data_IF_541710814956
#
_entry.id   IF_541710814956
#
_cell.length_a   1.000
_cell.length_b   1.000
_cell.length_c   1.000
_cell.angle_alpha   90.00
_cell.angle_beta   90.00
_cell.angle_gamma   90.00
#
_symmetry.space_group_name_H-M   'P 1'
#
loop_
_entity.id
_entity.type
_entity.pdbx_description
1 polymer ?
#
# COMPACT_ATOMS: atom_id res chain seq x y z
N UNK A 1 -68.98 18.36 -32.10
CA UNK A 1 -67.35 18.33 -31.86
C UNK A 1 -66.85 17.76 -30.38
N UNK A 2 -66.47 16.16 -30.26
CA UNK A 2 -65.92 16.07 -28.85
C UNK A 2 -64.53 15.80 -28.58
N UNK A 3 -64.71 16.69 -27.98
CA UNK A 3 -63.18 16.79 -27.18
C UNK A 3 -62.21 15.45 -26.87
N UNK A 4 -61.38 14.61 -27.51
CA UNK A 4 -60.45 14.02 -27.26
C UNK A 4 -60.00 14.01 -25.57
N UNK A 5 -60.40 12.94 -25.10
CA UNK A 5 -60.62 12.84 -23.26
C UNK A 5 -58.51 12.21 -23.85
N UNK A 6 -57.95 13.08 -22.83
CA UNK A 6 -56.54 12.58 -22.71
C UNK A 6 -56.21 11.47 -22.28
N UNK A 7 -56.00 9.99 -22.67
CA UNK A 7 -55.72 8.99 -22.03
C UNK A 7 -54.72 9.44 -20.79
N UNK A 8 -54.57 9.34 -19.75
CA UNK A 8 -53.72 9.49 -18.69
C UNK A 8 -52.96 8.59 -18.41
N UNK A 9 -51.42 8.43 -18.94
CA UNK A 9 -50.48 7.23 -19.00
C UNK A 9 -50.53 6.48 -17.02
N UNK A 10 -50.57 5.65 -17.63
CA UNK A 10 -51.42 4.61 -16.15
C UNK A 10 -49.98 5.12 -15.19
N UNK A 11 -50.06 4.72 -14.22
CA UNK A 11 -49.61 5.20 -12.89
C UNK A 11 -48.50 4.18 -12.47
N UNK A 12 -48.77 3.08 -13.33
CA UNK A 12 -47.56 1.61 -12.76
C UNK A 12 -46.55 2.32 -14.16
N UNK A 13 -46.41 2.71 -15.30
CA UNK A 13 -45.28 3.23 -16.00
C UNK A 13 -44.36 4.44 -15.42
N UNK A 14 -44.84 5.24 -14.97
CA UNK A 14 -44.01 6.04 -13.61
C UNK A 14 -43.56 5.76 -12.64
N UNK A 15 -44.01 4.21 -11.62
CA UNK A 15 -43.25 3.52 -10.67
C UNK A 15 -42.31 2.92 -11.41
N UNK A 16 -42.43 2.32 -12.62
CA UNK A 16 -41.30 1.71 -13.77
C UNK A 16 -40.44 2.44 -14.25
N UNK A 17 -40.37 3.71 -14.23
CA UNK A 17 -39.84 4.66 -14.60
C UNK A 17 -38.84 5.25 -13.65
N UNK A 18 -39.41 5.64 -12.07
CA UNK A 18 -39.05 6.24 -10.94
C UNK A 18 -37.74 4.59 -10.47
N UNK A 19 -38.07 3.60 -10.36
CA UNK A 19 -37.31 2.57 -10.10
C UNK A 19 -36.12 1.92 -11.00
N UNK A 20 -36.48 2.38 -12.28
CA UNK A 20 -35.15 2.19 -13.52
C UNK A 20 -34.08 3.38 -13.36
N UNK A 21 -34.92 4.45 -12.63
CA UNK A 21 -34.29 6.38 -13.02
C UNK A 21 -33.35 5.70 -11.32
N UNK A 22 -33.64 5.16 -9.98
CA UNK A 22 -33.43 5.33 -9.31
C UNK A 22 -31.91 4.06 -9.11
N UNK A 23 -32.05 2.72 -9.71
CA UNK A 23 -31.50 2.09 -9.95
C UNK A 23 -30.06 2.67 -10.65
N UNK A 24 -30.42 3.58 -11.52
CA UNK A 24 -29.24 3.97 -12.65
C UNK A 24 -28.36 5.27 -11.78
N UNK A 25 -29.37 6.08 -10.77
CA UNK A 25 -28.72 6.69 -9.78
C UNK A 25 -27.96 5.99 -9.08
N UNK A 26 -28.09 5.24 -8.28
CA UNK A 26 -27.87 4.01 -7.26
C UNK A 26 -26.27 3.34 -8.12
N UNK A 27 -25.80 2.89 -9.28
CA UNK A 27 -25.32 2.56 -9.86
C UNK A 27 -24.12 3.49 -9.67
N UNK A 28 -24.74 4.59 -10.61
CA UNK A 28 -24.16 6.23 -10.54
C UNK A 28 -23.06 6.49 -9.07
N UNK A 29 -24.00 6.99 -8.11
CA UNK A 29 -23.67 7.04 -6.98
C UNK A 29 -22.35 5.97 -6.07
N UNK A 30 -22.54 4.78 -6.26
CA UNK A 30 -22.01 3.44 -6.23
C UNK A 30 -20.46 4.18 -6.31
N UNK A 31 -20.45 3.92 -7.87
CA UNK A 31 -19.63 3.65 -9.21
C UNK A 31 -18.32 5.30 -8.65
N UNK A 32 -19.03 6.22 -8.18
CA UNK A 32 -18.34 7.73 -7.86
C UNK A 32 -18.12 7.44 -6.66
N UNK A 33 -18.61 7.16 -5.50
CA UNK A 33 -18.15 6.18 -4.16
C UNK A 33 -16.68 5.55 -4.15
N UNK A 34 -16.88 4.49 -5.03
CA UNK A 34 -15.75 3.20 -5.23
C UNK A 34 -14.89 4.18 -6.20
N UNK A 35 -14.98 4.82 -7.15
CA UNK A 35 -13.73 5.69 -7.61
C UNK A 35 -13.09 6.24 -7.01
N UNK A 36 -13.97 7.31 -5.53
CA UNK A 36 -13.04 7.99 -4.76
C UNK A 36 -12.17 7.50 -4.06
N UNK A 37 -13.02 6.58 -3.54
CA UNK A 37 -11.89 5.70 -2.78
C UNK A 37 -10.33 5.15 -3.33
N UNK A 38 -10.80 4.23 -4.54
CA UNK A 38 -9.76 4.14 -5.28
C UNK A 38 -8.71 4.68 -5.35
N UNK A 39 -9.04 6.05 -6.06
CA UNK A 39 -8.17 7.17 -6.12
C UNK A 39 -7.42 7.76 -5.27
N UNK A 40 -8.16 7.90 -3.97
CA UNK A 40 -7.17 7.78 -2.98
C UNK A 40 -6.33 6.46 -1.93
N UNK A 41 -6.50 5.87 -2.72
CA UNK A 41 -5.51 4.58 -2.02
C UNK A 41 -4.96 4.01 -3.50
N UNK A 42 -4.87 4.13 -4.34
CA UNK A 42 -3.97 3.67 -5.58
C UNK A 42 -2.94 4.86 -5.56
N UNK A 43 -2.16 5.42 -4.58
CA UNK A 43 -1.33 6.41 -4.66
C UNK A 43 -0.31 5.74 -3.46
N UNK A 44 -0.73 4.54 -2.75
CA UNK A 44 -0.03 3.60 -1.72
C UNK A 44 0.39 2.76 -2.13
N UNK A 45 -0.44 1.98 -3.62
CA UNK A 45 0.13 0.61 -3.99
C UNK A 45 1.65 0.46 -4.32
N UNK A 46 1.92 1.92 -5.15
CA UNK A 46 3.70 1.61 -4.90
C UNK A 46 4.68 1.44 -3.51
N UNK A 47 4.08 2.03 -2.64
CA UNK A 47 4.62 1.89 -1.80
C UNK A 47 4.48 0.40 -0.94
N UNK A 48 3.13 -0.45 -1.28
CA UNK A 48 3.02 -1.73 -0.64
C UNK A 48 3.90 -2.32 -1.37
N UNK A 49 3.96 -2.51 -2.61
CA UNK A 49 4.84 -2.96 -3.57
C UNK A 49 6.54 -3.08 -3.43
N UNK A 50 6.66 -1.90 -3.37
CA UNK A 50 8.20 -1.97 -3.34
C UNK A 50 8.60 -2.29 -1.87
N UNK A 51 7.53 -2.22 -0.99
CA UNK A 51 8.02 -3.13 0.46
C UNK A 51 8.16 -4.41 0.16
N UNK A 52 7.03 -5.07 -0.11
CA UNK A 52 6.93 -6.32 -0.50
C UNK A 52 7.93 -7.37 -1.29
N UNK A 53 8.66 -6.35 -2.08
CA UNK A 53 9.84 -6.52 -3.35
C UNK A 53 11.24 -6.43 -2.29
N UNK A 54 11.07 -5.40 -1.33
CA UNK A 54 12.10 -4.95 -0.56
C UNK A 54 12.31 -6.41 0.49
N UNK A 55 11.28 -6.84 0.89
CA UNK A 55 10.72 -8.12 1.77
C UNK A 55 11.53 -9.41 1.26
N UNK A 56 11.17 -9.74 -0.39
CA UNK A 56 11.58 -10.96 -0.79
C UNK A 56 13.31 -10.46 -1.10
N UNK A 57 13.45 -9.40 -1.58
CA UNK A 57 15.08 -8.73 -1.56
C UNK A 57 15.86 -9.28 -0.47
N UNK A 58 15.57 -8.75 0.67
CA UNK A 58 16.38 -9.70 2.24
C UNK A 58 16.19 -10.90 2.02
N UNK A 59 15.06 -11.31 2.40
CA UNK A 59 14.84 -12.72 2.43
C UNK A 59 16.11 -13.54 1.50
N UNK A 60 16.22 -12.83 0.11
CA UNK A 60 17.30 -13.45 -0.56
C UNK A 60 18.83 -13.15 -0.15
N UNK A 61 18.60 -11.96 -0.11
CA UNK A 61 20.28 -11.37 0.32
C UNK A 61 20.22 -12.23 1.76
N UNK A 62 19.61 -12.42 3.05
CA UNK A 62 20.23 -12.76 4.11
C UNK A 62 20.40 -14.68 4.13
N UNK A 63 19.55 -15.06 2.86
CA UNK A 63 19.87 -16.56 2.46
C UNK A 63 20.92 -16.70 1.94
N UNK A 64 21.95 -15.93 0.76
CA UNK A 64 23.35 -16.14 0.29
C UNK A 64 23.89 -15.36 1.17
N UNK A 65 23.74 -14.32 2.09
CA UNK A 65 24.67 -13.74 3.13
C UNK A 65 24.89 -14.16 4.19
N UNK A 66 23.98 -15.11 4.98
CA UNK A 66 23.36 -15.68 6.24
C UNK A 66 23.26 -14.25 7.59
N UNK A 67 23.30 -12.88 6.98
CA UNK A 67 23.36 -11.82 8.29
C UNK A 67 22.34 -10.57 6.77
N UNK A 68 22.12 -10.26 7.74
CA UNK A 68 21.28 -8.54 7.13
C UNK A 68 22.51 -7.56 6.93
N UNK A 69 22.14 -6.66 5.56
CA UNK A 69 22.99 -5.99 5.20
C UNK A 69 23.63 -4.61 5.89
N UNK A 70 24.52 -4.25 5.99
CA UNK A 70 25.12 -2.80 6.58
C UNK A 70 23.53 -1.78 6.22
N UNK A 71 23.87 -1.29 7.32
CA UNK A 71 22.62 -0.11 7.47
C UNK A 71 23.13 0.85 6.28
N UNK A 72 24.14 1.58 6.10
CA UNK A 72 24.83 2.60 5.52
C UNK A 72 24.65 2.22 4.24
N UNK A 73 24.54 1.47 3.59
CA UNK A 73 24.51 0.60 1.75
C UNK A 73 23.45 -0.26 2.09
N UNK A 74 22.43 -0.44 2.87
CA UNK A 74 21.47 -1.31 2.51
C UNK A 74 20.71 -1.43 0.71
N UNK A 75 20.77 -0.56 0.49
CA UNK A 75 19.68 -0.21 -0.73
C UNK A 75 20.87 -0.47 -1.82
N UNK A 76 22.13 -0.17 -1.88
CA UNK A 76 22.97 -1.21 -2.46
C UNK A 76 23.31 -2.71 -2.54
N UNK A 77 23.42 -2.90 -1.64
CA UNK A 77 23.37 -4.31 -1.46
C UNK A 77 22.15 -5.60 -1.42
N UNK A 78 20.70 -4.35 -1.26
CA UNK A 78 19.99 -5.08 -2.28
C UNK A 78 19.46 -5.35 -3.67
N UNK A 79 20.14 -3.82 -4.17
CA UNK A 79 19.77 -3.93 -5.37
C UNK A 79 19.92 -4.79 -6.28
N UNK A 80 20.63 -6.24 -6.38
CA UNK A 80 20.98 -6.71 -7.88
C UNK A 80 18.81 -7.71 -7.13
N UNK A 81 18.95 -8.29 -5.79
CA UNK A 81 17.95 -9.03 -5.16
C UNK A 81 16.59 -8.12 -5.75
N UNK A 82 16.44 -6.77 -5.40
CA UNK A 82 15.37 -6.61 -5.57
C UNK A 82 14.70 -5.81 -7.15
N UNK A 83 16.46 -6.03 -8.24
CA UNK A 83 15.93 -5.59 -9.74
C UNK A 83 15.30 -6.77 -10.18
N UNK A 84 15.87 -7.89 -9.62
CA UNK A 84 15.22 -9.16 -9.91
C UNK A 84 13.22 -9.69 -9.46
N UNK A 85 12.77 -8.94 -8.48
CA UNK A 85 12.01 -9.07 -7.61
C UNK A 85 10.89 -8.16 -8.76
N UNK A 86 11.46 -6.89 -8.36
CA UNK A 86 10.61 -5.74 -9.39
C UNK A 86 10.44 -5.89 -10.89
N UNK A 87 11.15 -6.59 -11.54
CA UNK A 87 10.91 -7.30 -12.61
C UNK A 87 10.24 -8.28 -13.06
N UNK A 88 10.21 -9.01 -11.70
CA UNK A 88 9.43 -10.32 -11.49
C UNK A 88 7.72 -9.93 -11.83
N UNK A 89 7.56 -8.98 -10.71
CA UNK A 89 6.06 -8.29 -10.44
C UNK A 89 6.06 -7.45 -12.15
N UNK A 90 6.56 -6.85 -12.49
CA UNK A 90 5.97 -5.88 -13.50
C UNK A 90 5.92 -6.72 -14.79
N UNK A 91 6.66 -7.88 -15.01
CA UNK A 91 6.01 -9.01 -16.06
C UNK A 91 4.91 -9.65 -15.25
N UNK A 92 4.57 -10.04 -14.34
CA UNK A 92 3.32 -10.63 -13.64
C UNK A 92 1.85 -9.23 -13.61
N UNK A 93 2.35 -8.30 -13.82
CA UNK A 93 1.29 -7.40 -14.04
C UNK A 93 1.24 -6.55 -15.10
N UNK A 94 2.35 -6.94 -16.20
CA UNK A 94 1.67 -6.48 -17.92
C UNK A 94 0.45 -6.65 -17.99
N UNK A 95 0.04 -8.00 -18.00
CA UNK A 95 -1.33 -8.21 -18.88
C UNK A 95 -2.35 -8.26 -17.88
N UNK A 96 -2.25 -7.51 -16.63
CA UNK A 96 -3.55 -6.94 -15.94
C UNK A 96 -4.28 -5.98 -16.36
N UNK A 97 -5.65 -6.14 -16.30
CA UNK A 97 -6.70 -5.34 -17.08
C UNK A 97 -6.62 -3.91 -16.39
N UNK A 98 -6.95 -2.75 -17.04
CA UNK A 98 -7.06 -1.51 -16.90
C UNK A 98 -5.83 -0.63 -15.58
N UNK A 99 -6.45 -0.26 -14.90
CA UNK A 99 -5.21 0.73 -14.02
C UNK A 99 -4.38 -0.34 -13.33
N UNK A 100 -3.89 -1.23 -13.19
CA UNK A 100 -3.43 -2.69 -12.25
C UNK A 100 -1.95 -2.51 -13.42
N UNK A 101 -2.08 -2.55 -14.36
CA UNK A 101 -0.80 -2.51 -15.26
C UNK A 101 0.25 -1.57 -14.46
N UNK A 102 -0.13 -0.38 -14.11
CA UNK A 102 0.45 0.97 -13.80
C UNK A 102 0.89 0.29 -12.15
N UNK A 103 0.85 -0.90 -11.06
CA UNK A 103 0.83 -0.78 -10.10
C UNK A 103 2.04 -1.52 -10.17
N UNK A 104 2.68 -2.07 -10.97
CA UNK A 104 3.34 -2.88 -11.29
C UNK A 104 5.16 -2.11 -11.09
N UNK A 105 5.08 -0.67 -11.19
CA UNK A 105 5.86 0.61 -11.28
C UNK A 105 6.01 1.06 -9.94
N UNK A 106 7.03 -0.01 -9.41
CA UNK A 106 7.82 0.03 -7.59
C UNK A 106 8.95 1.11 -8.20
N UNK A 107 9.11 1.65 -6.70
CA UNK A 107 9.91 2.77 -7.08
C UNK A 107 11.80 1.89 -7.30
N UNK A 108 12.50 2.68 -8.13
CA UNK A 108 13.57 2.14 -8.29
C UNK A 108 14.51 1.61 -6.88
N UNK A 109 15.37 0.98 -6.82
CA UNK A 109 16.12 0.85 -5.49
C UNK A 109 17.10 1.84 -5.34
N UNK A 110 17.61 2.51 -6.46
CA UNK A 110 18.33 3.78 -6.57
C UNK A 110 17.34 4.81 -5.65
N UNK A 111 16.57 5.07 -5.71
CA UNK A 111 15.72 6.11 -5.44
C UNK A 111 15.14 6.39 -4.33
N UNK A 112 14.46 7.11 -3.79
CA UNK A 112 13.77 6.91 -2.49
C UNK A 112 12.69 6.36 -2.29
N UNK A 113 12.44 5.64 -1.36
CA UNK A 113 11.20 5.10 -1.19
C UNK A 113 9.93 5.72 -0.50
N UNK A 114 9.47 6.03 -1.61
CA UNK A 114 7.97 6.99 -1.34
C UNK A 114 6.71 6.25 -0.59
N UNK A 115 6.09 6.75 0.43
CA UNK A 115 4.75 6.29 0.60
C UNK A 115 4.11 7.77 0.70
N UNK A 116 3.02 7.77 -0.57
CA UNK A 116 2.28 8.74 -0.97
C UNK A 116 0.73 8.74 -0.60
N UNK A 117 0.37 9.41 0.50
CA UNK A 117 -0.78 9.55 0.63
C UNK A 117 -1.43 11.27 -0.12
N UNK A 118 -2.48 11.41 0.31
CA UNK A 118 -3.23 13.00 -0.20
C UNK A 118 -2.69 14.01 0.10
N UNK A 119 -1.71 14.69 -0.52
CA UNK A 119 -0.93 15.76 0.26
C UNK A 119 0.00 15.83 1.19
N UNK A 120 0.85 14.10 1.40
CA UNK A 120 1.88 13.96 2.29
C UNK A 120 2.19 12.98 2.05
N UNK A 121 4.08 12.67 2.46
CA UNK A 121 4.84 11.75 1.53
C UNK A 121 5.62 11.38 2.73
N UNK A 122 5.52 10.32 2.77
CA UNK A 122 6.63 9.78 3.74
C UNK A 122 7.49 8.52 3.25
N UNK A 123 8.64 8.18 3.78
CA UNK A 123 9.23 7.24 3.25
C UNK A 123 9.79 5.91 3.84
N UNK A 124 10.63 4.96 3.11
CA UNK A 124 11.22 4.10 4.49
C UNK A 124 12.24 3.55 4.64
N UNK A 125 13.06 3.82 6.19
CA UNK A 125 13.73 3.74 6.42
C UNK A 125 14.33 2.08 7.12
N UNK A 126 15.63 1.60 7.02
CA UNK A 126 15.85 0.45 7.84
C UNK A 126 16.25 0.32 9.03
N UNK A 127 16.24 -0.68 9.99
CA UNK A 127 16.04 -0.70 11.19
C UNK A 127 17.52 -1.20 11.41
N UNK A 128 18.37 -0.08 11.77
CA UNK A 128 20.01 -0.42 11.97
C UNK A 128 20.60 -1.33 13.31
N UNK A 129 19.32 -1.33 14.23
CA UNK A 129 19.62 -2.82 15.09
C UNK A 129 19.63 -4.18 14.28
N UNK A 130 19.58 -3.94 13.38
CA UNK A 130 19.17 -5.47 13.06
C UNK A 130 20.56 -6.02 11.61
N UNK A 131 21.33 -4.63 11.25
CA UNK A 131 22.03 -4.51 10.27
C UNK A 131 23.61 -5.63 11.02
N UNK A 132 23.75 -6.51 10.38
CA UNK A 132 24.92 -7.08 10.08
C UNK A 132 24.54 -8.79 11.17
N UNK A 133 23.67 -8.57 12.25
CA UNK A 133 22.87 -9.94 12.42
C UNK A 133 22.38 -10.96 11.93
N UNK A 134 22.95 -12.61 12.31
CA UNK A 134 21.67 -13.48 11.93
C UNK A 134 20.05 -13.37 12.10
N UNK A 135 19.45 -13.88 11.20
CA UNK A 135 18.12 -14.27 11.59
C UNK A 135 17.93 -15.14 12.81
N UNK A 136 18.82 -16.05 13.01
CA UNK A 136 18.77 -16.90 14.27
C UNK A 136 18.75 -16.10 15.58
N UNK A 137 20.05 -14.99 15.70
CA UNK A 137 20.25 -14.40 16.46
C UNK A 137 19.01 -13.20 17.01
N UNK A 138 18.26 -12.80 16.60
CA UNK A 138 16.84 -12.29 16.73
C UNK A 138 16.34 -13.15 17.58
N UNK A 139 15.66 -12.47 18.72
CA UNK A 139 14.68 -13.11 20.15
C UNK A 139 13.53 -13.31 19.41
N UNK A 140 12.96 -12.45 18.93
CA UNK A 140 11.40 -12.09 18.32
C UNK A 140 11.91 -11.81 17.02
N UNK A 141 11.66 -12.68 16.00
CA UNK A 141 11.66 -11.91 14.91
C UNK A 141 10.22 -11.50 14.25
N UNK A 142 9.50 -12.35 14.27
CA UNK A 142 8.08 -11.74 14.38
C UNK A 142 7.76 -9.58 14.73
N UNK A 143 8.54 -9.88 15.96
CA UNK A 143 8.23 -8.47 16.33
C UNK A 143 9.37 -7.22 16.23
N UNK A 144 10.60 -7.98 15.66
CA UNK A 144 11.90 -7.38 15.33
C UNK A 144 11.70 -6.14 14.09
N UNK A 145 11.83 -5.01 14.20
CA UNK A 145 11.27 -4.35 13.07
C UNK A 145 12.63 -4.00 11.98
N UNK A 146 12.10 -4.36 10.75
CA UNK A 146 12.99 -4.43 9.59
C UNK A 146 13.10 -3.17 8.74
N UNK A 147 11.87 -3.08 8.43
CA UNK A 147 11.50 -1.95 7.61
C UNK A 147 10.58 -1.19 8.12
N UNK A 148 10.14 -0.01 8.01
CA UNK A 148 9.72 0.99 8.85
C UNK A 148 9.08 2.33 8.23
N UNK A 149 7.84 3.11 8.14
CA UNK A 149 7.88 4.26 7.75
C UNK A 149 8.24 5.44 8.59
N UNK A 150 8.46 6.62 7.87
CA UNK A 150 9.20 7.68 8.60
C UNK A 150 9.16 8.77 7.45
N UNK A 151 9.58 10.44 8.45
CA UNK A 151 9.32 11.38 7.36
C UNK A 151 11.10 11.78 7.34
N UNK A 152 11.86 11.31 7.13
CA UNK A 152 13.13 11.01 7.09
C UNK A 152 13.03 11.11 5.28
N UNK A 153 13.58 11.60 4.50
CA UNK A 153 13.93 11.50 3.04
C UNK A 153 15.27 11.16 3.06
N UNK A 154 15.49 10.41 1.72
CA UNK A 154 17.32 10.10 0.95
C UNK A 154 17.05 8.52 0.44
N UNK A 155 18.29 8.58 0.39
CA UNK A 155 18.89 7.11 0.12
C UNK A 155 19.22 6.43 1.36
N UNK A 156 19.63 5.20 1.54
CA UNK A 156 19.61 4.24 2.85
C UNK A 156 19.44 5.16 3.79
N UNK A 157 18.20 5.01 4.18
CA UNK A 157 17.61 5.53 5.20
C UNK A 157 18.00 4.89 6.56
N UNK A 158 18.14 4.60 7.26
CA UNK A 158 18.81 3.87 8.32
C UNK A 158 18.61 4.92 10.03
N UNK A 159 17.47 4.41 10.31
CA UNK A 159 17.12 5.06 11.52
C UNK A 159 16.18 4.33 13.46
N UNK A 160 16.89 3.90 14.10
CA UNK A 160 16.38 3.26 15.56
C UNK A 160 14.95 3.51 15.27
N UNK A 161 14.42 2.04 14.84
CA UNK A 161 13.38 1.95 15.30
C UNK A 161 12.40 2.56 16.24
N UNK A 162 11.55 3.49 16.36
CA UNK A 162 10.27 3.99 17.80
C UNK A 162 8.38 3.79 16.85
N UNK A 163 8.32 3.47 17.93
CA UNK A 163 6.44 3.54 17.72
C UNK A 163 6.55 5.14 17.71
N UNK A 164 5.53 5.60 17.04
CA UNK A 164 4.99 7.06 16.83
C UNK A 164 3.58 6.76 16.76
N UNK A 165 3.19 8.21 17.47
CA UNK A 165 2.02 8.23 17.78
C UNK A 165 1.36 8.34 16.63
N UNK A 166 -0.69 7.39 16.70
CA UNK A 166 -1.43 7.48 15.46
C UNK A 166 -1.96 8.73 15.32
N UNK A 167 -1.56 9.81 16.27
CA UNK A 167 -2.73 11.06 15.65
C UNK A 167 -1.50 12.15 14.73
N UNK A 168 -0.18 11.06 14.79
CA UNK A 168 0.70 12.06 14.02
C UNK A 168 1.04 10.81 12.41
N UNK A 169 0.12 10.16 12.49
CA UNK A 169 0.48 9.51 11.02
C UNK A 169 -0.08 10.29 9.95
N UNK A 170 0.10 9.59 8.67
CA UNK A 170 -0.40 10.14 7.57
C UNK A 170 -1.58 10.09 7.22
N UNK A 171 -2.59 10.54 6.37
CA UNK A 171 -4.28 10.51 6.36
C UNK A 171 -4.29 10.12 5.27
N UNK A 172 -5.59 9.13 5.54
CA UNK A 172 -6.01 8.08 3.66
C UNK A 172 -7.73 8.51 4.18
N UNK A 173 -8.28 9.18 3.29
CA UNK A 173 -9.55 9.41 3.22
C UNK A 173 -10.02 10.48 4.36
N UNK A 174 -9.37 11.54 4.81
CA UNK A 174 -9.23 12.48 5.90
C UNK A 174 -8.96 12.13 7.41
N UNK A 175 -8.73 10.80 7.51
CA UNK A 175 -8.65 9.78 8.82
C UNK A 175 -7.03 9.08 9.01
N UNK A 176 -6.23 9.78 10.27
CA UNK A 176 -5.21 8.97 9.92
C UNK A 176 -4.78 7.77 10.05
N UNK A 177 -4.22 7.30 9.22
CA UNK A 177 -4.10 5.65 8.42
C UNK A 177 -2.95 4.75 9.40
N UNK A 178 -2.18 5.43 10.66
CA UNK A 178 -1.61 4.45 11.35
C UNK A 178 -0.37 4.63 10.35
N UNK A 179 1.07 3.63 11.38
CA UNK A 179 2.44 4.01 10.60
C UNK A 179 2.67 2.55 9.90
N UNK A 180 3.09 2.21 8.51
CA UNK A 180 3.47 1.01 7.91
C UNK A 180 4.46 0.72 8.83
N UNK A 181 4.95 -0.68 9.31
CA UNK A 181 6.32 -1.13 9.84
C UNK A 181 5.92 -3.26 8.77
N UNK A 182 7.10 -3.36 9.14
CA UNK A 182 7.17 -4.88 8.40
C UNK A 182 8.28 -5.41 9.14
N UNK A 183 7.95 -6.57 9.76
CA UNK A 183 8.98 -7.61 10.80
C UNK A 183 9.86 -8.04 9.98
N UNK A 184 11.19 -8.34 10.65
CA UNK A 184 11.59 -9.60 9.98
C UNK A 184 11.17 -10.84 9.84
N UNK A 185 9.87 -11.14 9.79
CA UNK A 185 9.27 -12.46 9.16
C UNK A 185 8.59 -12.08 7.73
N UNK A 186 8.77 -11.37 7.13
CA UNK A 186 7.63 -9.99 6.20
C UNK A 186 6.22 -9.57 6.70
N UNK A 187 5.89 -9.71 7.74
CA UNK A 187 4.62 -9.36 7.50
C UNK A 187 4.44 -7.82 7.59
N UNK A 188 3.84 -7.49 7.17
CA UNK A 188 3.91 -5.69 7.45
C UNK A 188 2.60 -5.80 8.12
N UNK A 189 2.57 -4.31 8.71
CA UNK A 189 1.66 -4.19 10.32
C UNK A 189 1.48 -3.18 10.21
N UNK A 190 0.59 -2.18 10.58
CA UNK A 190 -0.11 -0.98 10.92
C UNK A 190 -0.75 -0.95 12.44
N UNK A 191 -0.45 -0.11 12.92
CA UNK A 191 -0.61 0.08 14.11
C UNK A 191 -2.25 0.95 14.09
N UNK A 192 -3.06 0.83 14.60
CA UNK A 192 -4.36 1.58 14.98
C UNK A 192 -4.45 2.65 15.82
N UNK A 193 -5.48 3.45 16.10
CA UNK A 193 -6.30 4.16 17.11
C UNK A 193 -5.87 3.66 18.61
N UNK A 194 -5.91 2.67 18.81
CA UNK A 194 -6.22 1.47 19.91
C UNK A 194 -4.83 1.50 20.52
N UNK A 195 -3.61 1.22 19.85
CA UNK A 195 -2.23 0.63 19.41
C UNK A 195 -2.23 -0.74 18.89
N UNK A 196 -3.58 -1.28 18.74
CA UNK A 196 -3.93 -2.45 18.21
C UNK A 196 -2.75 -2.55 16.79
N UNK A 197 -1.96 -3.72 16.48
CA UNK A 197 -1.10 -3.99 15.68
C UNK A 197 -2.52 -4.89 14.83
N UNK A 198 -2.38 -4.68 13.35
CA UNK A 198 -3.07 -5.05 12.45
C UNK A 198 -2.27 -5.53 11.00
N UNK A 199 -2.43 -6.67 10.65
CA UNK A 199 -1.65 -6.97 9.51
C UNK A 199 -2.28 -6.36 8.43
N UNK A 200 -1.41 -6.65 7.65
CA UNK A 200 -1.84 -6.04 5.98
C UNK A 200 -1.29 -7.05 4.88
N UNK A 201 -2.76 -7.47 4.76
CA UNK A 201 -2.38 -8.34 3.47
C UNK A 201 -2.05 -7.97 2.25
N UNK A 202 -0.89 -8.51 1.38
CA UNK A 202 -0.83 -7.99 0.23
C UNK A 202 -0.79 -8.60 -0.48
N UNK A 203 -1.24 -9.62 -0.43
CA UNK A 203 -1.29 -11.19 -1.34
C UNK A 203 -2.65 -11.57 -1.85
N UNK A 204 -3.64 -10.56 -1.73
CA UNK A 204 -5.20 -10.82 -1.61
C UNK A 204 -5.74 -10.33 -3.47
#
# INVERSE_FOLDING_TARGET
MGVPKKQGTNPLVWIFVALGAFCCIAIIAFGAMTATVFNQTKDMFPCMFSLATLDKAMDEYVKEKGVFPPADSWQDELAPYYTKHSTSMKDELKDAPGPMKDWGNVTDISGDFKCSTTGVNTFIAYNPEIAGKKLSDLKDPADTVMFFETTSTGRNIAEPFKDKDFKDSPKMMGQPRGWYRMGTDGEMVVTDQTGKKTKVDINQ
#
